data_IF_185374671998
#
_entry.id   IF_185374671998
#
_cell.length_a   1.000
_cell.length_b   1.000
_cell.length_c   1.000
_cell.angle_alpha   90.00
_cell.angle_beta   90.00
_cell.angle_gamma   90.00
#
_symmetry.space_group_name_H-M   'P 1'
#
loop_
_entity.id
_entity.type
_entity.pdbx_description
1 polymer ?
#
# COMPACT_ATOMS: atom_id res chain seq x y z
N UNK A 1 -0.86 48.36 -29.50
CA UNK A 1 -1.76 48.70 -28.76
C UNK A 1 -2.48 47.18 -27.95
N UNK A 2 -2.49 46.02 -28.80
CA UNK A 2 -3.15 45.06 -27.83
C UNK A 2 -2.01 43.80 -27.14
N UNK A 3 -0.39 44.16 -27.22
CA UNK A 3 0.69 43.79 -26.26
C UNK A 3 0.49 44.28 -25.24
N UNK A 4 -0.03 46.29 -24.74
CA UNK A 4 -0.23 46.73 -23.22
C UNK A 4 -1.47 46.21 -22.64
N UNK A 5 -1.95 45.74 -24.04
CA UNK A 5 -3.95 45.09 -23.32
C UNK A 5 -3.14 43.79 -22.67
N UNK A 6 -2.82 42.39 -23.89
CA UNK A 6 -2.39 41.35 -22.69
C UNK A 6 -1.29 41.33 -21.46
N UNK A 7 -0.71 42.18 -21.04
CA UNK A 7 -0.05 42.70 -20.28
C UNK A 7 -0.44 42.95 -18.67
N UNK A 8 -1.66 44.03 -19.32
CA UNK A 8 -2.22 44.68 -17.84
C UNK A 8 -3.07 43.45 -17.56
N UNK A 9 -3.91 42.37 -18.43
CA UNK A 9 -4.87 41.24 -18.07
C UNK A 9 -3.65 40.31 -17.33
N UNK A 10 -2.72 40.00 -17.67
CA UNK A 10 -2.26 39.05 -16.95
C UNK A 10 -1.61 40.11 -15.57
N UNK A 11 -1.79 40.65 -15.64
CA UNK A 11 -1.17 41.63 -13.57
C UNK A 11 -2.97 40.95 -13.45
N UNK A 12 -3.24 41.25 -13.80
CA UNK A 12 -5.12 41.59 -13.04
C UNK A 12 -5.49 39.64 -12.56
N UNK A 13 -4.86 38.93 -13.48
CA UNK A 13 -4.82 37.60 -13.48
C UNK A 13 -3.86 37.07 -12.62
N UNK A 14 -2.86 37.67 -12.43
CA UNK A 14 -1.57 36.96 -11.43
C UNK A 14 -2.30 37.64 -9.58
N UNK A 15 -2.81 38.68 -10.24
CA UNK A 15 -3.00 39.07 -8.89
C UNK A 15 -4.43 38.78 -8.16
N UNK A 16 -5.16 37.96 -8.80
CA UNK A 16 -6.57 37.35 -8.23
C UNK A 16 -6.05 36.11 -8.09
N UNK A 17 -4.95 35.46 -8.97
CA UNK A 17 -4.71 34.29 -8.72
C UNK A 17 -3.85 34.16 -6.93
N UNK A 18 -2.93 35.49 -6.76
CA UNK A 18 -2.12 35.21 -5.50
C UNK A 18 -3.48 35.94 -4.50
N UNK A 19 -4.48 36.68 -4.62
CA UNK A 19 -5.49 36.44 -3.63
C UNK A 19 -6.59 35.31 -3.40
N UNK A 20 -6.96 34.84 -4.08
CA UNK A 20 -7.27 33.23 -4.34
C UNK A 20 -6.27 32.18 -3.08
N UNK A 21 -5.16 32.40 -3.46
CA UNK A 21 -3.54 31.21 -2.82
C UNK A 21 -3.74 31.83 -1.61
N UNK A 22 -3.99 33.38 -0.94
CA UNK A 22 -4.25 33.71 0.28
C UNK A 22 -5.17 33.64 1.05
N UNK A 23 -6.42 33.22 0.44
CA UNK A 23 -7.65 33.55 0.95
C UNK A 23 -7.84 32.50 2.63
N UNK A 24 -7.16 31.46 1.70
CA UNK A 24 -7.28 30.05 2.93
C UNK A 24 -6.60 30.70 4.32
N UNK A 25 -5.19 31.05 3.59
CA UNK A 25 -4.77 31.75 5.27
C UNK A 25 -4.95 32.58 5.76
N UNK A 26 -5.52 33.80 5.56
CA UNK A 26 -6.03 35.24 5.88
C UNK A 26 -7.37 34.25 6.65
N UNK A 27 -8.18 33.44 6.47
CA UNK A 27 -9.20 32.75 6.92
C UNK A 27 -9.16 32.30 8.42
N UNK A 28 -7.70 31.29 7.90
CA UNK A 28 -7.57 30.65 9.08
C UNK A 28 -7.02 31.70 10.06
N UNK A 29 -6.31 32.47 9.74
CA UNK A 29 -5.65 33.44 10.64
C UNK A 29 -6.94 34.25 11.43
N UNK A 30 -8.08 34.67 10.85
CA UNK A 30 -9.46 34.94 11.33
C UNK A 30 -9.75 34.25 12.40
N UNK A 31 -9.85 33.13 12.04
CA UNK A 31 -10.21 31.51 12.96
C UNK A 31 -10.14 31.63 13.76
N UNK A 32 -8.28 31.88 13.98
CA UNK A 32 -8.03 31.75 15.40
C UNK A 32 -8.37 32.43 16.58
N UNK A 33 -8.82 34.03 16.10
CA UNK A 33 -9.67 34.66 17.02
C UNK A 33 -10.85 34.53 17.60
N UNK A 34 -11.36 33.80 16.92
CA UNK A 34 -13.18 33.70 16.53
C UNK A 34 -13.72 32.95 17.54
N UNK A 35 -12.85 31.88 17.81
CA UNK A 35 -13.22 30.48 18.34
C UNK A 35 -12.67 30.72 19.80
N UNK A 36 -12.20 31.41 20.25
CA UNK A 36 -11.45 31.33 21.81
C UNK A 36 -12.81 31.41 22.96
N UNK A 37 -13.27 30.08 23.12
CA UNK A 37 -14.07 29.85 24.31
C UNK A 37 -13.30 29.87 25.03
N UNK A 38 -12.94 30.58 26.56
CA UNK A 38 -11.83 30.79 27.36
C UNK A 38 -12.86 30.04 28.32
N UNK A 39 -13.29 28.74 28.57
CA UNK A 39 -13.03 28.29 30.13
C UNK A 39 -12.39 28.45 30.85
N UNK A 40 -13.51 29.33 32.15
CA UNK A 40 -12.42 29.96 33.47
C UNK A 40 -13.17 28.95 34.45
N UNK A 41 -12.58 28.17 34.41
CA UNK A 41 -12.50 27.07 35.77
C UNK A 41 -13.06 27.53 36.69
N UNK A 42 -14.10 27.67 37.01
CA UNK A 42 -14.55 28.05 38.62
C UNK A 42 -14.01 26.78 39.85
N UNK A 43 -13.74 25.84 39.51
CA UNK A 43 -13.47 25.27 40.98
C UNK A 43 -14.70 23.67 40.86
N UNK A 44 -15.52 23.68 40.06
CA UNK A 44 -16.36 22.80 40.26
C UNK A 44 -15.70 21.35 39.12
N UNK A 45 -15.58 20.29 40.11
CA UNK A 45 -14.87 19.04 39.38
C UNK A 45 -16.15 18.35 38.05
N UNK A 46 -16.83 19.37 36.94
CA UNK A 46 -17.26 18.64 36.06
C UNK A 46 -16.26 18.21 35.42
N UNK A 47 -16.05 16.65 35.47
CA UNK A 47 -15.25 16.19 34.14
C UNK A 47 -15.58 16.05 32.95
N UNK A 48 -16.07 16.70 31.71
CA UNK A 48 -16.47 16.92 30.72
C UNK A 48 -15.77 15.74 29.79
N UNK A 49 -15.62 14.35 30.25
CA UNK A 49 -15.13 13.41 29.39
C UNK A 49 -14.73 13.03 27.64
N UNK A 50 -16.53 13.69 27.48
CA UNK A 50 -16.71 14.42 25.86
C UNK A 50 -17.33 15.19 25.49
N UNK A 51 -17.15 16.06 25.67
CA UNK A 51 -17.35 17.31 24.82
C UNK A 51 -17.09 17.19 23.15
N UNK A 52 -18.27 17.56 22.58
CA UNK A 52 -18.32 17.53 21.08
C UNK A 52 -17.19 18.90 20.74
N UNK A 53 -16.03 18.17 20.46
CA UNK A 53 -14.82 19.29 19.62
C UNK A 53 -15.54 19.89 18.45
N UNK A 54 -16.25 20.92 19.16
CA UNK A 54 -16.70 21.86 17.41
C UNK A 54 -15.82 22.66 16.82
N UNK A 55 -14.82 23.07 17.69
CA UNK A 55 -13.19 23.79 16.69
C UNK A 55 -13.14 23.02 15.52
N UNK A 56 -12.77 23.88 14.33
CA UNK A 56 -13.04 23.48 13.69
C UNK A 56 -11.01 23.91 13.12
N UNK A 57 -10.48 22.56 13.87
CA UNK A 57 -9.32 22.48 13.26
C UNK A 57 -8.55 21.81 11.87
N UNK A 58 -7.88 23.84 11.10
CA UNK A 58 -7.53 23.35 9.98
C UNK A 58 -6.37 22.71 9.88
N UNK A 59 -6.08 21.58 9.11
CA UNK A 59 -5.32 20.99 8.46
C UNK A 59 -4.65 19.84 9.37
N UNK A 60 -6.19 19.47 10.42
CA UNK A 60 -5.82 18.15 11.20
C UNK A 60 -5.40 17.19 10.74
N UNK A 61 -5.28 16.78 8.96
CA UNK A 61 -4.96 15.76 8.37
C UNK A 61 -4.23 16.52 7.28
N UNK A 62 -3.02 15.41 7.50
CA UNK A 62 -1.57 15.68 6.34
C UNK A 62 -2.32 15.27 5.03
N UNK A 63 -2.52 16.63 4.29
CA UNK A 63 -3.15 15.95 3.17
C UNK A 63 -1.75 15.76 2.47
N UNK A 64 -0.99 15.96 2.22
CA UNK A 64 0.51 15.01 1.81
C UNK A 64 1.37 14.48 2.41
N UNK A 65 0.91 12.78 2.51
CA UNK A 65 2.56 12.02 3.03
C UNK A 65 3.12 12.15 2.06
N UNK A 66 4.76 12.33 2.76
CA UNK A 66 5.73 12.53 2.27
C UNK A 66 6.07 10.84 2.08
N UNK A 67 5.84 10.05 0.77
CA UNK A 67 6.41 8.71 0.63
C UNK A 67 7.88 8.32 -0.22
N UNK A 68 8.19 8.14 0.06
CA UNK A 68 9.52 7.51 -0.48
C UNK A 68 9.51 5.76 -0.88
N UNK A 69 9.76 5.75 -1.84
CA UNK A 69 9.43 4.19 -2.62
C UNK A 69 11.02 4.04 -2.72
N UNK A 70 11.09 2.30 -1.72
CA UNK A 70 11.87 1.82 -1.58
C UNK A 70 11.92 0.81 -2.49
N UNK A 71 12.75 0.33 -3.54
CA UNK A 71 12.83 -0.61 -4.44
C UNK A 71 13.74 -1.95 -3.52
N UNK A 72 13.14 -2.75 -3.53
CA UNK A 72 13.80 -4.19 -2.59
C UNK A 72 13.99 -4.64 -3.99
N UNK A 73 15.45 -5.49 -4.05
CA UNK A 73 16.20 -6.16 -4.74
C UNK A 73 15.98 -7.52 -4.39
N UNK A 74 14.75 -8.27 -4.98
CA UNK A 74 14.82 -9.58 -4.71
C UNK A 74 15.49 -10.64 -5.38
N UNK A 75 15.92 -11.55 -5.02
CA UNK A 75 16.68 -12.85 -6.20
C UNK A 75 15.44 -14.06 -5.93
N UNK A 76 14.67 -14.13 -7.10
CA UNK A 76 13.44 -14.97 -7.40
C UNK A 76 14.49 -16.18 -7.29
N UNK A 77 13.88 -17.07 -6.21
CA UNK A 77 14.40 -18.67 -5.93
C UNK A 77 13.75 -19.26 -7.69
N UNK A 78 14.66 -19.24 -8.67
CA UNK A 78 14.23 -20.41 -9.94
C UNK A 78 14.24 -21.78 -9.23
N UNK A 79 13.39 -22.43 -9.17
CA UNK A 79 13.29 -23.94 -9.00
C UNK A 79 14.13 -24.48 -10.18
N UNK A 80 15.11 -25.21 -9.75
CA UNK A 80 15.78 -25.85 -10.60
C UNK A 80 15.26 -27.55 -10.75
N UNK A 81 14.41 -27.61 -12.41
CA UNK A 81 13.70 -28.72 -11.96
C UNK A 81 14.70 -29.88 -12.13
N UNK A 82 14.90 -30.80 -10.90
CA UNK A 82 15.31 -32.16 -10.86
C UNK A 82 15.78 -33.02 -11.96
N UNK A 83 16.45 -33.29 -13.10
CA UNK A 83 16.68 -34.19 -14.00
C UNK A 83 16.05 -35.74 -13.33
N UNK A 84 14.99 -36.61 -14.17
CA UNK A 84 14.60 -37.53 -14.08
C UNK A 84 15.58 -38.30 -14.18
N UNK A 85 15.97 -38.89 -12.64
CA UNK A 85 17.29 -40.08 -12.44
C UNK A 85 16.69 -41.35 -13.16
N UNK A 86 17.44 -41.93 -14.17
CA UNK A 86 16.75 -43.14 -14.73
C UNK A 86 17.02 -44.36 -13.95
N UNK A 87 16.16 -44.83 -13.14
CA UNK A 87 16.33 -45.82 -11.83
C UNK A 87 16.91 -47.23 -13.32
N UNK A 88 16.38 -47.23 -14.43
CA UNK A 88 16.52 -49.09 -14.98
C UNK A 88 16.56 -48.17 -16.22
N UNK A 89 18.11 -48.97 -16.85
CA UNK A 89 17.79 -48.86 -18.39
C UNK A 89 16.76 -50.22 -19.10
N UNK A 90 15.80 -50.86 -18.20
CA UNK A 90 15.61 -52.01 -18.94
C UNK A 90 14.32 -51.89 -18.83
N UNK A 91 14.04 -52.13 -20.01
CA UNK A 91 12.30 -52.30 -20.24
C UNK A 91 11.55 -53.77 -20.63
N UNK A 92 10.71 -54.45 -19.83
CA UNK A 92 10.73 -55.75 -20.82
C UNK A 92 9.23 -55.26 -21.31
N UNK A 93 9.31 -55.82 -22.57
CA UNK A 93 8.53 -55.92 -23.47
C UNK A 93 6.85 -56.35 -23.57
N UNK A 94 7.09 -57.19 -22.13
CA UNK A 94 5.94 -57.82 -21.60
C UNK A 94 5.90 -57.65 -19.96
N UNK A 95 4.82 -57.92 -19.42
CA UNK A 95 4.67 -57.91 -18.06
C UNK A 95 4.38 -59.29 -17.62
N UNK A 96 4.62 -60.80 -18.50
CA UNK A 96 4.76 -61.86 -18.68
C UNK A 96 6.28 -62.22 -18.09
N UNK A 97 6.64 -62.52 -16.95
CA UNK A 97 7.86 -63.20 -16.81
C UNK A 97 7.02 -64.94 -16.24
N UNK A 98 7.75 -65.55 -17.04
CA UNK A 98 7.60 -67.04 -16.53
C UNK A 98 8.24 -67.41 -15.68
N UNK A 99 8.33 -67.90 -14.35
CA UNK A 99 8.93 -68.22 -13.14
C UNK A 99 9.94 -69.60 -13.43
N UNK A 100 10.89 -69.14 -12.98
CA UNK A 100 12.36 -69.99 -13.08
C UNK A 100 11.86 -71.97 -12.43
N UNK A 101 10.70 -71.62 -11.70
CA UNK A 101 9.93 -72.96 -11.44
C UNK A 101 9.44 -74.03 -12.11
N UNK A 102 9.22 -73.18 -13.23
CA UNK A 102 8.12 -73.83 -14.34
C UNK A 102 8.62 -74.86 -15.39
N UNK A 103 9.57 -75.09 -15.18
CA UNK A 103 10.51 -76.16 -16.06
C UNK A 103 10.87 -77.13 -14.51
N UNK A 104 10.30 -76.98 -13.80
CA UNK A 104 11.23 -78.01 -12.76
C UNK A 104 9.98 -78.67 -12.83
N UNK A 105 10.33 -80.10 -12.84
CA UNK A 105 9.20 -81.51 -12.34
C UNK A 105 8.77 -81.33 -10.85
N UNK A 106 7.70 -82.12 -10.41
CA UNK A 106 6.87 -81.74 -9.41
C UNK A 106 8.24 -82.75 -8.28
N UNK A 107 7.87 -82.29 -7.42
CA UNK A 107 9.15 -82.50 -5.98
C UNK A 107 9.03 -84.13 -6.00
N UNK A 108 9.80 -85.15 -5.49
CA UNK A 108 9.96 -86.33 -5.35
C UNK A 108 8.95 -86.66 -4.22
N UNK A 109 8.29 -87.68 -3.36
CA UNK A 109 7.85 -87.38 -2.24
C UNK A 109 8.99 -88.81 -1.35
N UNK A 110 9.81 -88.11 -0.23
CA UNK A 110 10.89 -89.13 -0.01
C UNK A 110 9.49 -89.01 1.91
#
# INVERSE_FOLDING_TARGET
MQQLKIHKALKIVALLLAIALLTPTINKFAHLFAHHHHDICKGEKTTHLHELNLDCDFYKYKVFHNYTFHFFKYNIFLIKEESIQIVSQYQFLSEYQRLQTALRGPPSLI
#
